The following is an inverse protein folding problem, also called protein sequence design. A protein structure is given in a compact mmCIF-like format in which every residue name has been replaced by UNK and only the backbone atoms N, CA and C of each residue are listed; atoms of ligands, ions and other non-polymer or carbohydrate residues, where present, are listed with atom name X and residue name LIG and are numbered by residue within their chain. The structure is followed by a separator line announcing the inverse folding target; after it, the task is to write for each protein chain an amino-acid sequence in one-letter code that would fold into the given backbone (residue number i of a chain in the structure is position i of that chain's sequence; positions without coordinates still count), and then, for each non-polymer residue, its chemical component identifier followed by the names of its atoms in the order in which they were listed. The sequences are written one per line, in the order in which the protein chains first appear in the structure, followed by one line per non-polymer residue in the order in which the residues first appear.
data_IF_249789825126
#
_entry.id   IF_249789825126
#
_cell.length_a   1.000
_cell.length_b   1.000
_cell.length_c   1.000
_cell.angle_alpha   90.00
_cell.angle_beta   90.00
_cell.angle_gamma   90.00
#
_symmetry.space_group_name_H-M   'P 1'
#
loop_
_entity.id
_entity.type
_entity.pdbx_description
1 polymer ?
#
# COMPACT_ATOMS: atom_id res chain seq x y z
N UNK A 1 -4.73 -13.83 13.56
CA UNK A 1 -4.70 -13.06 12.74
C UNK A 1 -3.58 -12.07 12.75
N UNK A 2 -2.94 -12.03 11.32
CA UNK A 2 -1.41 -11.16 11.33
C UNK A 2 -2.27 -10.32 10.80
N UNK A 3 -1.11 -8.99 11.49
CA UNK A 3 -1.70 -7.57 10.75
C UNK A 3 -0.66 -6.82 10.91
N UNK A 4 -0.07 -6.02 9.69
CA UNK A 4 1.07 -5.57 9.38
C UNK A 4 0.52 -3.95 8.72
N UNK A 5 1.35 -2.92 9.22
CA UNK A 5 1.25 -1.51 9.25
C UNK A 5 1.94 -0.78 8.61
N UNK A 6 1.79 -0.30 6.90
CA UNK A 6 2.87 -0.02 6.47
C UNK A 6 3.13 1.78 6.00
N UNK A 7 3.78 2.77 6.46
CA UNK A 7 3.93 3.78 6.52
C UNK A 7 4.76 4.28 5.47
N UNK A 8 4.41 4.73 4.29
CA UNK A 8 5.31 5.69 3.12
C UNK A 8 5.41 7.01 2.93
N UNK A 9 6.21 7.74 3.13
CA UNK A 9 6.33 9.44 2.58
C UNK A 9 6.23 9.42 1.36
N UNK A 10 5.56 10.15 1.34
CA UNK A 10 5.32 10.82 -0.55
C UNK A 10 5.23 12.06 -0.71
N UNK A 11 5.26 12.65 -1.79
CA UNK A 11 4.59 14.14 -1.77
C UNK A 11 3.25 14.21 -2.29
N UNK A 12 2.91 13.46 -2.54
CA UNK A 12 1.59 13.45 -2.97
C UNK A 12 0.29 12.38 -2.40
N UNK A 13 0.23 12.08 -0.75
CA UNK A 13 -0.44 11.01 -0.67
C UNK A 13 -1.73 10.56 -1.23
N UNK A 14 -2.80 11.53 -1.77
CA UNK A 14 -3.78 11.25 -2.62
C UNK A 14 -3.58 10.71 -3.67
N UNK A 15 -2.66 11.22 -4.55
CA UNK A 15 -2.70 10.69 -5.90
C UNK A 15 -1.81 8.97 -5.15
N UNK A 16 -1.21 8.60 -4.68
CA UNK A 16 -0.82 7.32 -4.64
C UNK A 16 -1.41 6.46 -3.78
N UNK A 17 -3.19 6.84 -3.05
CA UNK A 17 -3.94 6.57 -2.35
C UNK A 17 -4.77 5.95 -4.02
N UNK A 18 -4.99 7.13 -4.40
CA UNK A 18 -6.22 6.41 -5.94
C UNK A 18 -4.90 5.73 -6.79
N UNK A 19 -3.86 5.55 -6.78
CA UNK A 19 -3.27 4.66 -7.89
C UNK A 19 -3.52 3.20 -7.77
N UNK A 20 -3.48 3.18 -6.14
CA UNK A 20 -3.18 2.09 -5.65
C UNK A 20 -4.94 1.44 -5.11
N UNK A 21 -5.81 2.18 -5.11
CA UNK A 21 -7.55 1.60 -5.59
C UNK A 21 -7.46 0.45 -6.16
N UNK A 22 -7.65 0.67 -7.19
CA UNK A 22 -8.05 -0.93 -8.38
C UNK A 22 -7.23 -1.76 -8.09
N UNK A 23 -6.11 -1.81 -7.19
CA UNK A 23 -5.56 -3.33 -6.90
C UNK A 23 -5.87 -3.94 -5.28
N UNK A 24 -6.72 -2.90 -4.79
CA UNK A 24 -7.18 -3.63 -3.47
C UNK A 24 -8.15 -4.49 -4.02
N UNK A 25 -8.20 -6.01 -3.22
CA UNK A 25 -9.01 -6.71 -3.45
C UNK A 25 -8.96 -7.11 -1.99
N UNK A 26 -10.38 -7.52 -1.14
CA UNK A 26 -10.56 -7.42 0.17
C UNK A 26 -11.45 -8.96 0.31
N UNK A 27 -11.62 -9.82 0.22
CA UNK A 27 -12.14 -10.99 0.43
C UNK A 27 -11.56 -11.28 1.85
N UNK A 28 -12.22 -12.75 2.05
CA UNK A 28 -12.17 -13.39 3.03
C UNK A 28 -10.59 -14.32 3.47
N UNK A 29 -9.78 -13.76 2.68
CA UNK A 29 -8.18 -14.29 2.91
C UNK A 29 -7.51 -12.79 3.56
N UNK A 30 -7.94 -11.65 2.96
CA UNK A 30 -6.84 -10.68 3.43
C UNK A 30 -7.90 -9.42 2.85
N UNK A 31 -7.50 -8.03 3.49
CA UNK A 31 -8.07 -6.85 4.28
C UNK A 31 -6.95 -6.02 4.24
N UNK A 32 -7.49 -5.36 3.34
CA UNK A 32 -6.28 -3.62 3.11
C UNK A 32 -7.29 -2.49 2.89
N UNK A 33 -6.12 -1.30 4.11
CA UNK A 33 -7.07 -0.63 4.49
C UNK A 33 -6.25 0.74 3.63
N UNK A 34 -6.38 1.52 3.00
CA UNK A 34 -5.57 2.53 2.75
C UNK A 34 -5.95 3.93 3.47
N UNK A 35 -5.33 5.00 4.08
CA UNK A 35 -5.60 5.94 4.77
C UNK A 35 -3.78 7.19 4.35
N UNK A 36 -4.53 8.11 3.75
CA UNK A 36 -3.85 9.52 3.18
C UNK A 36 -3.76 10.39 4.53
N UNK A 37 -2.12 10.52 4.95
CA UNK A 37 -2.48 11.29 5.54
C UNK A 37 -1.11 12.67 5.17
N UNK A 38 -0.86 13.42 5.55
CA UNK A 38 -0.32 14.62 5.49
C UNK A 38 1.63 14.39 4.98
N UNK A 39 1.63 13.97 3.85
CA UNK A 39 3.14 13.41 3.79
C UNK A 39 3.33 12.52 3.28
N UNK A 40 2.28 11.75 4.06
CA UNK A 40 2.25 10.16 4.13
C UNK A 40 1.16 8.93 3.37
N UNK A 41 1.81 7.45 3.52
CA UNK A 41 0.27 6.86 3.02
C UNK A 41 0.44 5.94 3.34
N UNK A 42 -0.50 5.47 4.29
CA UNK A 42 -0.58 4.18 5.66
C UNK A 42 -1.46 3.12 4.67
N UNK A 43 -0.81 2.18 4.82
CA UNK A 43 -1.22 0.97 4.45
C UNK A 43 -1.65 -0.35 5.77
N UNK A 44 -2.71 -0.50 5.77
CA UNK A 44 -3.01 -1.74 7.03
C UNK A 44 -3.54 -3.20 6.42
N UNK A 45 -2.61 -4.22 6.61
CA UNK A 45 -2.75 -5.24 5.97
C UNK A 45 -3.24 -6.53 6.76
N UNK A 46 -4.23 -7.25 6.86
CA UNK A 46 -4.40 -7.91 8.00
C UNK A 46 -4.56 -9.23 7.08
N UNK A 47 -4.44 -10.13 6.97
CA UNK A 47 -4.87 -12.00 6.81
C UNK A 47 -4.66 -12.84 7.91
N UNK A 48 -4.68 -14.06 7.97
CA UNK A 48 -4.37 -15.30 8.58
C UNK A 48 -3.35 -15.76 7.69
N UNK A 49 -2.88 -15.82 6.77
CA UNK A 49 -1.71 -16.21 6.13
C UNK A 49 -0.85 -15.62 5.63
N UNK A 50 0.08 -15.98 6.68
CA UNK A 50 1.37 -14.86 6.38
C UNK A 50 2.22 -14.60 4.86
N UNK A 51 2.28 -15.93 4.07
CA UNK A 51 2.26 -15.67 2.83
C UNK A 51 2.12 -14.77 1.94
N UNK A 52 0.66 -14.94 2.39
CA UNK A 52 -0.13 -13.80 1.25
C UNK A 52 0.24 -12.25 1.66
N UNK A 53 0.17 -12.05 3.10
CA UNK A 53 0.77 -10.72 3.38
C UNK A 53 1.57 -10.45 2.63
N UNK A 54 2.92 -11.62 3.02
CA UNK A 54 4.35 -10.78 2.25
C UNK A 54 3.77 -10.94 0.58
N UNK A 55 3.37 -11.53 -0.02
CA UNK A 55 3.11 -10.76 -1.47
C UNK A 55 2.49 -9.69 -1.58
N UNK A 56 1.35 -9.30 -0.97
CA UNK A 56 0.49 -8.41 -1.05
C UNK A 56 2.16 -6.85 -0.48
N UNK A 57 2.35 -7.10 -0.06
CA UNK A 57 3.10 -6.01 0.23
C UNK A 57 4.09 -5.90 -0.30
N UNK A 58 5.05 -6.55 -1.17
CA UNK A 58 5.99 -6.92 -2.35
C UNK A 58 5.09 -5.75 -3.37
N UNK A 59 4.12 -6.35 -3.82
CA UNK A 59 3.39 -5.40 -4.96
C UNK A 59 3.30 -4.02 -4.68
N UNK A 60 2.73 -3.81 -3.23
CA UNK A 60 3.05 -2.52 -3.07
C UNK A 60 3.65 -1.72 -2.82
N UNK A 61 5.06 -2.42 -2.44
CA UNK A 61 6.50 -1.75 -2.15
C UNK A 61 6.66 -1.42 -3.47
N UNK A 62 6.47 -2.48 -4.76
CA UNK A 62 6.63 -1.97 -6.42
C UNK A 62 5.99 -1.11 -6.77
N UNK A 63 4.47 -1.26 -6.36
CA UNK A 63 3.97 0.37 -6.63
C UNK A 63 3.90 1.60 -6.81
N UNK A 64 4.47 1.80 -5.17
CA UNK A 64 4.73 3.03 -4.60
C UNK A 64 6.57 3.30 -4.78
N UNK A 65 7.09 2.72 -5.33
CA UNK A 65 8.34 2.79 -5.36
C UNK A 65 8.84 3.23 -6.88
N UNK A 66 7.88 2.94 -8.10
CA UNK A 66 7.26 3.33 -9.20
C UNK A 66 6.74 4.19 -9.33
N UNK A 67 5.77 5.26 -8.35
CA UNK A 67 5.20 6.37 -8.31
C UNK A 67 6.23 7.46 -7.76
N UNK A 68 7.29 6.85 -6.71
CA UNK A 68 7.80 7.65 -6.27
C UNK A 68 9.25 8.36 -7.50
N UNK A 69 9.70 6.54 -8.12
CA UNK A 69 11.17 6.82 -9.09
C UNK A 69 10.11 8.40 -10.05
N UNK A 70 8.83 8.09 -10.61
CA UNK A 70 8.26 9.23 -11.38
C UNK A 70 7.86 10.43 -10.77
N UNK A 71 7.72 10.53 -9.39
CA UNK A 71 8.23 11.82 -9.12
C UNK A 71 9.26 12.46 -8.76
N UNK A 72 10.23 11.39 -8.78
CA UNK A 72 12.01 12.22 -9.07
C UNK A 72 12.33 12.38 -10.15
N UNK A 73 12.25 12.04 -10.93
CA UNK A 73 12.54 11.97 -12.17
C UNK A 73 12.04 13.33 -13.10
N UNK A 74 12.68 14.19 -13.18
CA UNK A 74 11.93 15.54 -13.76
C UNK A 74 12.70 16.38 -14.44
#
# INVERSE_FOLDING_TARGET
MHEVRLRFECANPAAAEKALEPDIKNDNEARTELSAEKGALLITLRSEKLSLLKAIINSYISIVSMLEQAAEIK
#
